data_IF_250291832267
#
_entry.id   IF_250291832267
#
_cell.length_a   1.000
_cell.length_b   1.000
_cell.length_c   1.000
_cell.angle_alpha   90.00
_cell.angle_beta   90.00
_cell.angle_gamma   90.00
#
_symmetry.space_group_name_H-M   'P 1'
#
loop_
_entity.id
_entity.type
_entity.pdbx_description
1 polymer ?
#
# COMPACT_ATOMS: atom_id res chain seq x y z
N UNK A 1 5.87 -24.98 19.12
CA UNK A 1 4.44 -24.36 19.06
C UNK A 1 3.04 -24.73 20.20
N UNK A 2 3.22 -26.27 20.00
CA UNK A 2 2.21 -26.51 21.41
C UNK A 2 2.15 -26.21 22.47
N UNK A 3 3.45 -25.75 22.79
CA UNK A 3 4.39 -25.09 24.80
C UNK A 3 3.83 -23.45 24.39
N UNK A 4 4.02 -23.13 23.27
CA UNK A 4 3.48 -21.21 23.71
C UNK A 4 2.34 -20.99 22.38
N UNK A 5 1.41 -20.40 23.01
CA UNK A 5 0.43 -19.80 22.23
C UNK A 5 1.06 -18.59 21.14
N UNK A 6 1.94 -17.98 21.58
CA UNK A 6 2.24 -16.93 20.72
C UNK A 6 2.80 -17.03 18.92
N UNK A 7 3.63 -18.17 19.65
CA UNK A 7 4.01 -18.81 18.23
C UNK A 7 3.08 -18.84 16.72
N UNK A 8 1.73 -19.59 18.11
CA UNK A 8 0.91 -20.28 17.14
C UNK A 8 -0.27 -18.92 16.31
N UNK A 9 -0.20 -18.18 17.65
CA UNK A 9 -0.64 -16.80 17.17
C UNK A 9 -0.26 -15.69 16.24
N UNK A 10 1.18 -15.37 16.47
CA UNK A 10 1.57 -14.64 15.17
C UNK A 10 2.85 -15.32 14.08
N UNK A 11 2.83 -16.28 13.69
CA UNK A 11 3.34 -17.42 12.52
C UNK A 11 2.34 -17.61 11.75
N UNK A 12 1.07 -17.57 12.32
CA UNK A 12 -0.27 -18.24 11.29
C UNK A 12 -1.47 -17.58 11.89
N UNK A 13 -2.09 -17.71 12.59
CA UNK A 13 -3.35 -17.02 12.84
C UNK A 13 -3.55 -15.14 12.44
N UNK A 14 -2.44 -14.40 13.14
CA UNK A 14 -2.21 -12.97 12.39
C UNK A 14 -2.26 -13.10 10.98
N UNK A 15 -0.98 -13.29 10.73
CA UNK A 15 -0.92 -13.69 9.10
C UNK A 15 -1.89 -13.83 8.42
N UNK A 16 -2.53 -14.93 8.57
CA UNK A 16 -3.63 -15.26 8.00
C UNK A 16 -4.97 -14.26 7.89
N UNK A 17 -5.25 -13.61 9.21
CA UNK A 17 -6.33 -12.80 9.86
C UNK A 17 -5.96 -11.55 8.93
N UNK A 18 -4.57 -10.92 8.55
CA UNK A 18 -3.81 -9.62 8.05
C UNK A 18 -4.10 -10.01 6.37
N UNK A 19 -4.34 -11.43 6.09
CA UNK A 19 -4.67 -11.25 4.72
C UNK A 19 -5.74 -11.40 3.99
N UNK A 20 -6.52 -11.99 5.03
CA UNK A 20 -7.69 -12.06 4.65
C UNK A 20 -8.48 -10.25 4.95
N UNK A 21 -8.23 -9.72 6.07
CA UNK A 21 -8.88 -8.32 6.57
C UNK A 21 -8.48 -7.71 5.40
N UNK A 22 -7.14 -7.60 4.95
CA UNK A 22 -6.85 -6.05 3.54
C UNK A 22 -7.31 -6.53 2.43
N UNK A 23 -7.27 -7.58 1.95
CA UNK A 23 -8.01 -7.99 0.68
C UNK A 23 -9.90 -7.85 0.64
N UNK A 24 -10.56 -8.01 1.82
CA UNK A 24 -11.48 -7.82 2.32
C UNK A 24 -11.87 -6.02 2.43
N UNK A 25 -11.42 -5.87 3.22
CA UNK A 25 -11.43 -4.16 3.23
C UNK A 25 -11.15 -3.71 2.19
N UNK A 26 -10.14 -4.15 0.82
CA UNK A 26 -10.54 -3.20 -0.28
C UNK A 26 -11.00 -3.75 -1.55
N UNK A 27 -11.79 -5.09 -1.28
CA UNK A 27 -12.40 -5.47 -2.23
C UNK A 27 -13.13 -5.01 -3.26
N UNK A 28 -13.39 -3.78 -3.35
CA UNK A 28 -13.81 -3.32 -4.59
C UNK A 28 -13.65 -2.33 -5.57
N UNK A 29 -11.82 -2.46 -4.73
CA UNK A 29 -10.42 -2.11 -5.80
C UNK A 29 -10.38 -0.10 -5.66
N UNK A 30 -11.43 0.37 -5.08
CA UNK A 30 -11.75 1.98 -5.04
C UNK A 30 -12.77 2.04 -4.02
N UNK A 31 -12.52 3.31 -3.43
CA UNK A 31 -13.46 3.84 -2.28
C UNK A 31 -14.66 4.28 -3.20
N UNK A 32 -15.88 3.60 -2.83
CA UNK A 32 -17.09 4.17 -3.43
C UNK A 32 -17.88 4.77 -2.54
N UNK A 33 -19.19 5.41 -3.30
CA UNK A 33 -20.45 5.95 -2.85
C UNK A 33 -19.44 7.33 -2.04
N UNK A 34 -18.72 7.65 -2.09
CA UNK A 34 -18.20 8.76 -1.16
C UNK A 34 -19.16 9.87 -1.05
N UNK A 35 -19.70 10.65 0.07
CA UNK A 35 -20.53 11.48 0.54
C UNK A 35 -19.51 12.78 -0.17
N UNK A 36 -20.58 13.35 -0.85
CA UNK A 36 -20.72 14.60 -1.33
C UNK A 36 -21.73 15.54 -1.42
N UNK A 37 -21.58 16.96 -1.07
CA UNK A 37 -22.83 18.27 -1.24
C UNK A 37 -22.70 19.07 -2.37
N UNK A 38 -24.35 19.42 -2.49
CA UNK A 38 -24.33 20.47 -3.29
C UNK A 38 -24.96 21.60 -2.91
N UNK A 39 -24.85 22.84 -3.24
CA UNK A 39 -25.01 23.71 -3.00
C UNK A 39 -26.21 24.68 -4.48
N UNK A 40 -27.12 24.35 -4.84
CA UNK A 40 -27.34 25.01 -5.93
C UNK A 40 -28.21 26.18 -5.40
N UNK A 41 -28.29 27.30 -6.19
CA UNK A 41 -28.54 28.84 -5.97
C UNK A 41 -29.38 28.84 -7.57
N UNK A 42 -29.23 28.51 -8.51
CA UNK A 42 -29.73 27.93 -9.80
C UNK A 42 -31.16 27.54 -9.73
N UNK A 43 -31.15 26.31 -9.07
CA UNK A 43 -31.90 25.25 -8.80
C UNK A 43 -32.86 25.03 -10.40
N UNK A 44 -32.49 25.07 -11.51
CA UNK A 44 -32.68 24.64 -12.80
C UNK A 44 -32.56 23.44 -13.60
N UNK A 45 -33.17 22.96 -14.29
CA UNK A 45 -32.88 21.79 -15.08
C UNK A 45 -31.82 21.43 -15.58
N UNK A 46 -30.69 22.20 -15.77
CA UNK A 46 -29.13 21.88 -16.26
C UNK A 46 -28.46 21.72 -14.55
N UNK A 47 -28.62 22.41 -14.08
CA UNK A 47 -27.93 21.81 -12.32
C UNK A 47 -28.35 20.49 -12.00
N UNK A 48 -29.49 20.57 -12.11
CA UNK A 48 -30.07 19.20 -11.99
C UNK A 48 -29.41 17.63 -12.64
N UNK A 49 -29.40 18.44 -13.78
CA UNK A 49 -28.83 17.40 -14.69
C UNK A 49 -26.93 17.07 -14.44
N UNK A 50 -26.43 18.16 -13.75
CA UNK A 50 -25.07 17.64 -13.69
C UNK A 50 -25.03 17.20 -11.80
N UNK A 51 -25.83 17.54 -11.15
CA UNK A 51 -25.88 16.83 -10.03
C UNK A 51 -26.44 15.73 -9.81
N UNK A 52 -27.22 15.54 -11.09
CA UNK A 52 -27.67 13.38 -11.25
C UNK A 52 -26.10 12.67 -12.26
N UNK A 53 -25.73 13.77 -12.72
CA UNK A 53 -24.18 13.65 -13.78
C UNK A 53 -23.35 12.74 -12.44
N UNK A 54 -22.96 13.66 -11.62
CA UNK A 54 -21.99 13.64 -10.45
C UNK A 54 -22.24 12.81 -9.59
N UNK A 55 -23.49 12.09 -9.47
CA UNK A 55 -24.28 11.10 -8.34
C UNK A 55 -24.30 9.46 -9.57
N UNK A 56 -24.03 9.70 -10.45
CA UNK A 56 -23.67 8.67 -11.14
C UNK A 56 -22.03 7.99 -11.40
N UNK A 57 -21.42 8.97 -10.68
CA UNK A 57 -20.45 8.29 -11.00
C UNK A 57 -19.80 7.40 -9.73
N UNK A 58 -18.76 5.96 -9.49
CA UNK A 58 -18.94 5.10 -8.72
C UNK A 58 -18.20 5.65 -7.34
N UNK A 59 -17.21 7.06 -7.68
CA UNK A 59 -16.19 7.14 -6.38
C UNK A 59 -17.65 8.49 -6.00
N UNK A 60 -18.44 8.96 -6.28
CA UNK A 60 -19.21 9.70 -5.25
C UNK A 60 -20.23 9.54 -5.32
N UNK A 61 -21.28 10.10 -4.25
CA UNK A 61 -22.53 10.06 -4.15
C UNK A 61 -23.29 11.14 -3.39
N UNK A 62 -23.86 12.30 -4.02
CA UNK A 62 -24.84 13.05 -3.60
C UNK A 62 -25.63 12.30 -2.71
N UNK A 63 -25.30 12.60 -1.34
CA UNK A 63 -25.91 12.70 -0.08
C UNK A 63 -26.54 13.74 0.30
N UNK A 64 -26.61 15.19 0.39
CA UNK A 64 -27.23 16.13 0.61
C UNK A 64 -26.96 17.51 0.02
N UNK A 65 -28.42 18.37 0.11
CA UNK A 65 -28.11 19.71 -0.65
C UNK A 65 -28.06 20.74 0.07
N UNK A 66 -27.59 21.76 0.34
CA UNK A 66 -27.46 22.58 1.46
C UNK A 66 -27.63 24.10 1.03
N UNK A 67 -28.62 24.78 1.54
CA UNK A 67 -29.19 26.29 1.23
C UNK A 67 -27.61 27.13 1.19
N UNK A 68 -26.45 26.81 1.72
CA UNK A 68 -25.73 27.55 1.94
C UNK A 68 -24.04 27.50 1.59
N UNK A 69 -22.84 28.14 1.08
CA UNK A 69 -22.16 27.36 1.08
C UNK A 69 -20.90 27.78 2.79
N UNK A 70 -21.63 28.18 3.27
CA UNK A 70 -21.10 28.04 5.21
C UNK A 70 -21.47 26.50 5.49
N UNK A 71 -23.31 26.27 5.15
CA UNK A 71 -23.68 25.25 6.01
C UNK A 71 -22.79 23.85 4.95
N UNK A 72 -22.32 24.05 4.05
CA UNK A 72 -22.13 23.15 3.25
C UNK A 72 -20.35 22.69 3.42
N UNK A 73 -19.54 23.59 3.77
CA UNK A 73 -18.11 24.02 4.09
C UNK A 73 -18.13 23.27 5.94
N UNK A 74 -19.10 23.73 6.75
CA UNK A 74 -19.51 22.92 7.98
C UNK A 74 -19.40 21.42 7.97
N UNK A 75 -20.00 21.31 6.76
CA UNK A 75 -19.93 19.64 7.51
C UNK A 75 -18.82 18.75 6.41
N UNK A 76 -18.17 19.61 5.84
CA UNK A 76 -16.39 19.29 5.36
C UNK A 76 -16.09 19.44 6.40
N UNK A 77 -15.95 20.55 7.13
CA UNK A 77 -14.59 20.05 8.54
C UNK A 77 -15.24 19.60 9.49
N UNK A 78 -16.65 18.96 9.99
CA UNK A 78 -16.81 18.11 10.48
C UNK A 78 -17.06 16.54 9.81
N UNK A 79 -16.74 16.22 8.37
CA UNK A 79 -16.12 15.49 7.87
C UNK A 79 -17.48 14.70 8.03
N UNK A 80 -18.58 15.25 7.63
CA UNK A 80 -19.99 14.32 7.10
C UNK A 80 -20.22 14.06 5.82
N UNK A 81 -18.88 15.20 4.77
CA UNK A 81 -18.93 14.99 3.57
C UNK A 81 -17.23 15.25 2.82
N UNK A 82 -17.26 14.68 1.89
CA UNK A 82 -15.68 14.94 1.39
C UNK A 82 -15.32 16.16 1.20
N UNK A 83 -16.35 16.82 0.50
CA UNK A 83 -16.28 17.98 -0.41
C UNK A 83 -17.99 18.53 -1.46
N UNK A 84 -18.09 19.52 -2.02
CA UNK A 84 -19.77 19.55 -2.53
C UNK A 84 -18.91 20.86 -3.99
N UNK A 85 -20.06 21.05 -4.56
CA UNK A 85 -20.20 22.12 -5.59
C UNK A 85 -20.85 23.24 -5.25
N UNK A 86 -20.65 24.36 -5.73
CA UNK A 86 -21.66 25.36 -5.61
C UNK A 86 -22.00 25.93 -7.05
N UNK A 87 -23.39 25.82 -7.20
CA UNK A 87 -23.84 26.26 -8.45
C UNK A 87 -24.75 27.77 -8.30
N UNK A 88 -23.47 28.78 -8.81
CA UNK A 88 -24.13 30.45 -8.02
C UNK A 88 -25.76 30.78 -8.97
N UNK A 89 -26.02 31.34 -8.45
CA UNK A 89 -27.36 32.04 -9.22
C UNK A 89 -27.42 32.94 -10.90
N UNK A 90 -28.08 32.34 -11.58
CA UNK A 90 -28.13 32.55 -12.77
C UNK A 90 -26.94 32.03 -14.06
N UNK A 91 -26.13 30.59 -13.19
CA UNK A 91 -25.52 30.01 -13.88
C UNK A 91 -26.17 29.30 -15.10
N UNK A 92 -27.63 28.86 -15.53
CA UNK A 92 -28.30 28.50 -16.68
C UNK A 92 -28.05 29.65 -17.55
N UNK A 93 -28.89 30.53 -16.82
CA UNK A 93 -28.93 31.82 -17.86
C UNK A 93 -27.92 33.04 -18.65
N UNK A 94 -26.86 32.31 -17.80
CA UNK A 94 -25.39 32.83 -18.46
C UNK A 94 -24.56 31.80 -19.17
N UNK A 95 -24.89 30.63 -18.98
CA UNK A 95 -24.89 29.35 -20.04
C UNK A 95 -25.49 29.62 -21.55
N UNK A 96 -26.96 29.66 -21.12
CA UNK A 96 -27.79 30.34 -22.49
C UNK A 96 -27.36 31.47 -22.95
N UNK A 97 -27.04 32.45 -22.24
CA UNK A 97 -26.06 34.22 -23.18
C UNK A 97 -24.87 33.65 -23.93
N UNK A 98 -24.52 33.00 -23.88
CA UNK A 98 -22.84 32.38 -24.46
C UNK A 98 -22.41 33.01 -23.18
N UNK A 99 -22.09 33.02 -21.94
CA UNK A 99 -21.55 33.51 -21.11
C UNK A 99 -20.97 32.50 -19.87
N UNK A 100 -20.05 32.52 -19.44
CA UNK A 100 -19.00 31.36 -18.91
C UNK A 100 -19.16 31.68 -17.36
N UNK A 101 -20.25 31.02 -16.85
CA UNK A 101 -20.53 31.17 -15.27
C UNK A 101 -19.69 30.35 -14.60
N UNK A 102 -19.06 30.67 -13.15
CA UNK A 102 -18.22 30.19 -12.65
C UNK A 102 -18.83 29.23 -11.29
N UNK A 103 -18.52 27.67 -11.88
CA UNK A 103 -18.73 26.17 -11.07
C UNK A 103 -18.21 26.40 -9.90
N UNK A 104 -17.80 26.02 -8.59
CA UNK A 104 -17.36 26.24 -7.37
C UNK A 104 -16.88 24.85 -7.04
N UNK A 105 -15.51 24.50 -6.45
CA UNK A 105 -15.79 22.97 -6.10
C UNK A 105 -14.90 23.39 -5.10
N UNK A 106 -15.39 22.77 -3.65
CA UNK A 106 -14.56 22.72 -2.34
C UNK A 106 -14.81 21.07 -1.84
N UNK A 107 -13.46 20.87 -1.60
CA UNK A 107 -12.88 19.62 -1.41
C UNK A 107 -11.85 19.30 -0.33
N UNK A 108 -12.07 18.17 0.32
CA UNK A 108 -11.17 18.17 1.80
C UNK A 108 -9.45 16.99 1.29
N UNK A 109 -8.56 17.94 1.11
CA UNK A 109 -7.69 16.71 1.51
C UNK A 109 -6.94 16.32 2.91
N UNK A 110 -7.85 16.18 3.41
CA UNK A 110 -7.35 15.47 4.57
C UNK A 110 -7.28 13.87 4.63
N UNK A 111 -7.71 13.62 3.76
CA UNK A 111 -7.51 11.82 3.20
C UNK A 111 -7.22 12.53 1.55
N UNK A 112 -5.58 12.17 1.51
CA UNK A 112 -5.29 12.29 0.08
C UNK A 112 -6.16 11.40 -1.16
N UNK A 113 -6.48 10.04 -0.81
CA UNK A 113 -7.23 9.38 -1.40
C UNK A 113 -8.26 9.62 -2.09
N UNK A 114 -9.09 10.00 -1.06
CA UNK A 114 -10.43 10.18 -0.60
C UNK A 114 -10.77 11.91 -1.51
N UNK A 115 -10.14 12.78 -1.29
CA UNK A 115 -10.11 14.09 -1.87
C UNK A 115 -9.35 14.58 -3.45
N UNK A 116 -8.25 12.98 -3.63
CA UNK A 116 -8.42 13.57 -5.39
C UNK A 116 -9.42 12.74 -6.16
N UNK A 117 -9.75 11.47 -5.74
CA UNK A 117 -11.09 10.98 -6.16
C UNK A 117 -12.42 11.74 -6.22
N UNK A 118 -12.81 12.54 -5.03
CA UNK A 118 -13.84 13.65 -5.48
C UNK A 118 -13.39 14.97 -6.35
N UNK A 119 -12.20 15.24 -5.98
CA UNK A 119 -11.84 15.78 -7.06
C UNK A 119 -11.88 15.65 -8.76
N UNK A 120 -11.62 14.95 -8.93
CA UNK A 120 -11.71 13.89 -10.02
C UNK A 120 -12.92 14.02 -10.63
N UNK A 121 -13.83 13.45 -9.99
CA UNK A 121 -15.28 13.14 -10.50
C UNK A 121 -16.12 14.41 -10.33
N UNK A 122 -15.64 15.48 -9.26
CA UNK A 122 -15.94 17.26 -9.76
C UNK A 122 -15.60 17.64 -11.05
N UNK A 123 -14.49 17.62 -11.10
CA UNK A 123 -13.74 17.85 -12.78
C UNK A 123 -14.25 17.60 -14.24
N UNK A 124 -14.47 15.96 -13.91
CA UNK A 124 -15.11 15.01 -14.82
C UNK A 124 -16.79 15.41 -15.04
N UNK A 125 -17.53 15.84 -14.52
CA UNK A 125 -18.68 16.45 -13.78
C UNK A 125 -19.21 17.73 -15.13
N UNK A 126 -17.72 18.83 -14.59
CA UNK A 126 -18.00 20.21 -15.10
C UNK A 126 -17.24 19.88 -16.84
N UNK A 127 -16.35 19.33 -17.13
CA UNK A 127 -15.92 18.87 -18.19
C UNK A 127 -16.97 17.92 -19.38
N UNK A 128 -17.40 17.26 -18.58
CA UNK A 128 -18.84 16.71 -19.27
C UNK A 128 -19.74 17.70 -19.63
N UNK A 129 -19.95 18.41 -18.72
CA UNK A 129 -21.23 19.23 -18.99
C UNK A 129 -20.91 20.38 -19.30
N UNK A 130 -19.91 20.98 -19.51
CA UNK A 130 -19.49 22.27 -20.74
C UNK A 130 -19.16 21.86 -21.93
N UNK A 131 -18.67 20.35 -22.13
CA UNK A 131 -18.85 19.59 -23.13
C UNK A 131 -20.90 19.88 -23.81
N UNK A 132 -21.32 18.82 -23.24
CA UNK A 132 -23.11 19.01 -23.41
C UNK A 132 -23.59 20.13 -23.77
N UNK A 133 -23.26 21.06 -23.31
CA UNK A 133 -23.68 23.01 -23.38
C UNK A 133 -23.36 23.11 -24.73
N UNK A 134 -22.03 23.25 -24.51
CA UNK A 134 -21.23 23.47 -26.11
C UNK A 134 -21.55 22.96 -27.45
N UNK A 135 -21.91 21.76 -27.25
CA UNK A 135 -22.17 20.56 -28.19
C UNK A 135 -23.95 21.53 -28.49
N UNK A 136 -24.91 21.29 -27.72
CA UNK A 136 -26.05 22.18 -28.04
C UNK A 136 -26.33 23.50 -28.64
N UNK A 137 -24.89 24.47 -28.33
CA UNK A 137 -25.26 25.67 -28.56
C UNK A 137 -24.78 25.67 -29.96
N UNK A 138 -23.59 24.70 -30.28
CA UNK A 138 -22.84 24.49 -31.56
C UNK A 138 -23.80 23.93 -32.82
N UNK A 139 -24.69 22.54 -32.20
CA UNK A 139 -25.82 22.75 -33.20
C UNK A 139 -26.69 23.17 -33.91
N UNK A 140 -27.40 24.15 -32.39
CA UNK A 140 -28.21 25.33 -33.04
C UNK A 140 -27.98 26.39 -33.69
N UNK A 141 -26.55 26.53 -34.09
CA UNK A 141 -25.77 27.39 -34.72
C UNK A 141 -25.33 26.81 -35.86
N UNK A 142 -26.18 25.65 -36.29
CA UNK A 142 -25.73 24.40 -37.49
C UNK A 142 -24.45 23.74 -38.02
N UNK A 143 -23.38 23.87 -36.96
CA UNK A 143 -22.15 23.24 -37.14
C UNK A 143 -22.30 21.65 -37.11
N UNK A 144 -21.66 20.89 -38.29
CA UNK A 144 -21.50 19.49 -37.90
C UNK A 144 -21.11 19.15 -36.89
N UNK A 145 -21.47 17.76 -36.36
CA UNK A 145 -20.78 16.68 -35.34
C UNK A 145 -19.01 17.03 -35.51
N UNK A 146 -18.36 17.25 -36.25
CA UNK A 146 -16.88 16.59 -36.37
C UNK A 146 -16.55 17.90 -36.31
N UNK A 147 -17.17 19.14 -36.73
CA UNK A 147 -16.70 20.51 -36.38
C UNK A 147 -16.96 20.84 -35.14
N UNK A 148 -18.15 20.65 -34.12
CA UNK A 148 -18.14 20.23 -33.13
C UNK A 148 -17.11 19.86 -31.73
N UNK A 149 -16.79 18.55 -31.92
CA UNK A 149 -15.49 17.60 -32.08
C UNK A 149 -14.36 18.76 -31.91
N UNK A 150 -14.24 18.65 -33.11
CA UNK A 150 -12.87 19.57 -33.37
C UNK A 150 -12.35 20.64 -32.62
N UNK A 151 -13.71 21.37 -32.28
CA UNK A 151 -13.73 22.60 -31.32
C UNK A 151 -13.37 22.66 -30.13
N UNK A 152 -14.55 21.63 -29.65
CA UNK A 152 -14.51 21.23 -28.40
C UNK A 152 -13.48 20.67 -27.48
N UNK A 153 -12.84 19.57 -28.26
CA UNK A 153 -11.52 18.49 -28.04
C UNK A 153 -11.02 18.68 -28.79
N UNK A 154 -9.93 20.04 -29.17
CA UNK A 154 -9.05 19.95 -30.13
C UNK A 154 -7.78 19.36 -30.35
N UNK A 155 -7.48 18.79 -29.03
CA UNK A 155 -6.48 17.97 -29.09
C UNK A 155 -7.15 16.46 -28.52
N UNK A 156 -6.69 15.22 -28.91
CA UNK A 156 -7.33 13.89 -28.38
C UNK A 156 -5.65 13.96 -27.72
N UNK A 157 -5.99 13.36 -26.43
CA UNK A 157 -5.43 12.29 -25.68
C UNK A 157 -5.75 11.24 -25.54
N UNK A 158 -4.37 10.23 -26.09
CA UNK A 158 -4.36 8.96 -26.09
C UNK A 158 -3.22 8.85 -24.69
N UNK A 159 -3.80 8.06 -24.17
CA UNK A 159 -3.38 7.43 -22.46
C UNK A 159 -2.77 6.16 -22.43
N UNK A 160 -1.86 5.86 -22.71
CA UNK A 160 -1.39 4.49 -22.20
C UNK A 160 -0.92 4.69 -20.95
N UNK A 161 -2.34 3.45 -19.55
CA UNK A 161 -1.27 3.16 -18.42
C UNK A 161 -0.60 2.40 -18.31
N UNK A 162 0.49 2.31 -17.69
CA UNK A 162 1.43 1.25 -17.60
C UNK A 162 1.69 0.50 -15.99
N UNK A 163 1.20 -0.86 -15.49
CA UNK A 163 0.98 -1.41 -14.29
C UNK A 163 -0.84 -1.57 -14.17
N UNK A 164 -0.87 -0.70 -12.64
CA UNK A 164 -2.47 -1.09 -12.73
C UNK A 164 -3.09 -0.31 -13.61
N UNK A 165 -4.16 -0.70 -14.98
CA UNK A 165 -5.05 -0.13 -15.53
C UNK A 165 -6.07 0.74 -14.73
N UNK A 166 -6.49 -0.48 -14.14
CA UNK A 166 -7.62 -0.73 -13.29
C UNK A 166 -7.60 0.73 -11.91
N UNK A 167 -6.75 0.97 -11.70
CA UNK A 167 -6.67 1.74 -10.91
C UNK A 167 -6.65 1.31 -9.36
N UNK A 168 -6.74 -0.23 -9.24
CA UNK A 168 -7.35 -0.82 -8.28
C UNK A 168 -6.42 -0.64 -7.11
N UNK A 169 -7.15 -0.27 -5.79
CA UNK A 169 -6.30 0.02 -5.04
C UNK A 169 -5.80 -1.48 -3.84
N UNK A 170 -6.74 -1.91 -3.97
CA UNK A 170 -6.22 -3.63 -3.40
C UNK A 170 -4.84 -4.20 -3.82
N UNK A 171 -5.09 -3.96 -5.25
CA UNK A 171 -3.82 -4.59 -6.12
C UNK A 171 -2.55 -3.80 -5.63
N UNK A 172 -2.50 -2.33 -5.64
CA UNK A 172 -1.50 -1.87 -5.01
C UNK A 172 -1.12 -1.73 -3.51
N UNK A 173 -2.16 -1.78 -2.21
CA UNK A 173 -2.22 -1.48 -1.34
C UNK A 173 -1.49 -2.94 -0.42
N UNK A 174 -2.47 -3.69 -0.98
CA UNK A 174 -2.54 -5.52 -0.36
C UNK A 174 -0.95 -5.92 -0.53
N UNK A 175 -1.14 -5.70 -1.88
CA UNK A 175 0.90 -6.37 -1.95
C UNK A 175 1.64 -6.00 -1.49
N UNK A 176 1.48 -5.06 -0.95
CA UNK A 176 2.82 -4.08 0.33
C UNK A 176 2.58 -4.46 1.70
N UNK A 177 1.31 -4.24 2.22
CA UNK A 177 0.62 -4.00 3.22
C UNK A 177 0.95 -5.19 4.00
N UNK A 178 0.43 -6.63 3.71
CA UNK A 178 0.73 -7.97 4.07
C UNK A 178 1.90 -8.44 4.20
N UNK A 179 2.56 -8.12 2.72
CA UNK A 179 4.07 -8.92 2.76
C UNK A 179 5.02 -8.02 4.15
N UNK A 180 4.63 -6.84 4.35
CA UNK A 180 5.49 -6.36 5.06
C UNK A 180 4.68 -6.49 6.32
N UNK A 181 3.75 -6.46 6.72
CA UNK A 181 3.56 -7.18 8.21
C UNK A 181 3.66 -8.21 8.57
N UNK A 182 3.61 -9.07 7.74
CA UNK A 182 4.31 -11.05 7.74
C UNK A 182 5.97 -10.56 8.23
N UNK A 183 6.46 -9.67 7.66
CA UNK A 183 8.27 -9.47 7.69
C UNK A 183 8.55 -8.96 8.96
N UNK A 184 7.57 -7.98 9.13
CA UNK A 184 7.74 -7.62 10.61
C UNK A 184 7.61 -8.26 11.61
N UNK A 185 6.40 -9.83 11.60
CA UNK A 185 6.54 -10.67 12.11
C UNK A 185 7.80 -11.57 12.40
N UNK A 186 8.04 -11.73 11.32
CA UNK A 186 9.52 -12.66 11.15
C UNK A 186 10.81 -12.26 11.83
N UNK A 187 10.75 -10.55 11.50
CA UNK A 187 11.82 -9.62 12.39
C UNK A 187 11.53 -10.19 13.65
N UNK A 188 10.12 -9.97 14.40
CA UNK A 188 9.89 -10.06 15.80
C UNK A 188 9.96 -11.54 16.60
N UNK A 189 9.56 -12.64 15.71
CA UNK A 189 9.58 -13.64 15.96
C UNK A 189 11.01 -14.10 15.87
N UNK A 190 11.59 -13.94 15.01
CA UNK A 190 13.06 -14.54 15.41
C UNK A 190 13.80 -13.95 16.29
N UNK A 191 13.80 -12.60 16.38
CA UNK A 191 14.20 -12.28 17.82
C UNK A 191 13.88 -12.37 18.66
N UNK A 192 12.24 -12.52 19.05
CA UNK A 192 11.80 -13.22 20.16
C UNK A 192 12.42 -14.84 20.31
N UNK A 193 12.41 -15.95 19.51
CA UNK A 193 13.09 -16.87 19.38
C UNK A 193 14.19 -16.81 20.36
N UNK A 194 15.16 -16.46 19.63
CA UNK A 194 16.67 -16.72 20.34
C UNK A 194 16.51 -15.57 21.41
N UNK A 195 16.11 -14.67 21.62
CA UNK A 195 16.27 -13.55 22.88
C UNK A 195 15.43 -14.24 23.97
N UNK A 196 14.42 -15.46 23.84
CA UNK A 196 13.62 -16.15 24.82
C UNK A 196 14.86 -16.96 25.22
N UNK A 197 15.83 -17.63 24.33
CA UNK A 197 16.39 -19.08 24.99
C UNK A 197 17.87 -18.27 25.96
N UNK A 198 18.16 -17.08 26.22
CA UNK A 198 18.39 -16.58 27.01
C UNK A 198 17.94 -16.18 28.34
N UNK A 199 16.47 -15.59 28.31
CA UNK A 199 15.58 -15.45 29.09
C UNK A 199 15.02 -16.92 30.18
N UNK A 200 15.20 -17.46 29.39
CA UNK A 200 14.93 -18.95 30.26
C UNK A 200 15.97 -19.83 30.61
N UNK A 201 17.66 -19.26 30.33
CA UNK A 201 18.65 -19.57 30.66
C UNK A 201 18.68 -21.02 29.77
N UNK A 202 18.30 -21.37 28.69
CA UNK A 202 18.19 -22.50 27.77
C UNK A 202 19.48 -22.27 26.72
N UNK A 203 19.56 -21.15 26.42
CA UNK A 203 21.06 -21.01 25.67
C UNK A 203 22.24 -21.66 25.75
N UNK A 204 22.68 -22.28 26.79
CA UNK A 204 23.91 -23.19 27.10
C UNK A 204 23.23 -24.61 26.84
N UNK A 205 22.48 -25.02 26.78
CA UNK A 205 21.73 -26.38 26.60
C UNK A 205 21.34 -26.62 24.73
N UNK A 206 21.27 -25.28 23.93
CA UNK A 206 21.31 -25.44 22.76
C UNK A 206 22.91 -25.10 22.27
N UNK A 207 23.76 -25.02 22.91
CA UNK A 207 25.09 -24.52 22.53
C UNK A 207 25.76 -26.12 22.41
N UNK A 208 25.39 -26.43 23.80
CA UNK A 208 25.69 -28.27 23.72
C UNK A 208 25.03 -28.93 23.33
N UNK A 209 23.85 -29.01 22.42
CA UNK A 209 23.11 -29.48 21.56
C UNK A 209 23.79 -29.68 19.97
N UNK A 210 24.62 -29.02 19.83
CA UNK A 210 24.81 -28.48 18.42
C UNK A 210 26.55 -28.43 18.37
N UNK A 211 26.88 -29.07 19.35
CA UNK A 211 28.76 -29.18 20.06
C UNK A 211 29.35 -28.37 19.80
N UNK A 212 28.96 -27.01 20.31
CA UNK A 212 29.50 -25.66 20.35
C UNK A 212 29.40 -25.14 19.41
N UNK A 213 28.53 -25.02 17.76
CA UNK A 213 28.74 -24.53 16.93
C UNK A 213 27.54 -23.38 16.40
N UNK A 214 27.86 -22.06 17.22
CA UNK A 214 26.65 -21.27 17.26
C UNK A 214 26.22 -21.54 15.38
N UNK A 215 26.52 -21.54 14.68
CA UNK A 215 26.15 -22.03 12.96
C UNK A 215 24.72 -22.98 13.42
N UNK A 216 25.39 -24.45 13.77
CA UNK A 216 24.37 -25.17 13.93
C UNK A 216 23.27 -25.20 14.98
N UNK A 217 23.55 -24.40 16.40
CA UNK A 217 22.47 -23.76 17.02
C UNK A 217 21.80 -23.19 16.21
N UNK A 218 21.68 -21.80 15.65
CA UNK A 218 20.71 -20.81 15.09
C UNK A 218 19.90 -21.81 13.80
N UNK A 219 21.00 -22.29 12.85
CA UNK A 219 20.22 -23.07 12.09
C UNK A 219 19.08 -24.26 12.63
N UNK A 220 19.32 -24.67 13.23
CA UNK A 220 18.79 -26.04 13.80
C UNK A 220 17.10 -25.19 14.37
N UNK A 221 17.79 -24.39 15.34
CA UNK A 221 16.51 -23.35 15.78
C UNK A 221 15.75 -22.79 14.87
N UNK A 222 15.82 -21.89 13.71
CA UNK A 222 15.14 -21.64 12.73
C UNK A 222 14.74 -22.17 11.54
N UNK A 223 15.02 -23.16 11.56
CA UNK A 223 14.39 -24.28 10.22
C UNK A 223 13.05 -24.61 10.24
N UNK A 224 12.33 -25.13 11.51
CA UNK A 224 11.15 -24.65 11.63
C UNK A 224 10.34 -24.00 11.61
N UNK A 225 10.72 -22.61 12.31
CA UNK A 225 10.44 -21.61 11.85
C UNK A 225 10.38 -20.66 10.31
N UNK A 226 11.30 -21.24 9.94
CA UNK A 226 11.51 -20.92 8.09
C UNK A 226 10.21 -22.08 7.53
N UNK A 227 10.13 -23.00 7.80
CA UNK A 227 8.94 -23.99 6.90
C UNK A 227 7.96 -23.57 7.26
N UNK A 228 7.33 -22.81 8.31
CA UNK A 228 6.43 -21.78 8.66
C UNK A 228 6.06 -21.19 8.15
N UNK A 229 6.73 -19.76 8.14
CA UNK A 229 7.28 -19.47 7.56
C UNK A 229 6.97 -19.14 6.00
N UNK A 230 7.51 -20.19 5.46
CA UNK A 230 7.19 -20.20 3.97
C UNK A 230 6.13 -21.01 3.56
N UNK A 231 5.80 -22.10 4.08
CA UNK A 231 4.30 -22.28 4.55
C UNK A 231 2.97 -20.95 4.05
N UNK A 232 3.13 -20.55 4.86
CA UNK A 232 2.30 -18.78 5.44
C UNK A 232 2.40 -17.92 4.15
N UNK A 233 3.52 -17.95 3.94
CA UNK A 233 4.00 -17.17 2.54
C UNK A 233 3.51 -17.45 1.28
N UNK A 234 3.53 -19.14 1.12
CA UNK A 234 2.95 -19.50 -0.05
C UNK A 234 1.84 -19.79 0.26
N UNK A 235 1.30 -19.83 1.23
CA UNK A 235 -0.85 -19.61 1.20
C UNK A 235 -1.18 -18.05 0.67
N UNK A 236 -0.42 -16.89 1.30
CA UNK A 236 -0.49 -15.79 0.92
C UNK A 236 -0.62 -15.71 -0.40
N UNK A 237 0.52 -16.35 -0.99
CA UNK A 237 0.70 -15.96 -2.70
C UNK A 237 -0.26 -16.45 -3.34
N UNK A 238 -0.79 -18.15 -2.90
CA UNK A 238 -1.65 -19.12 -3.83
C UNK A 238 -2.60 -18.09 -3.40
N UNK A 239 -3.42 -17.34 -2.16
CA UNK A 239 -4.66 -16.78 -1.91
C UNK A 239 -4.96 -15.10 -2.99
N UNK A 240 -3.37 -14.48 -2.78
CA UNK A 240 -3.90 -13.48 -3.37
C UNK A 240 -3.56 -13.62 -4.80
N UNK A 241 -2.73 -14.34 -5.51
CA UNK A 241 -2.63 -14.42 -6.84
C UNK A 241 -3.07 -15.90 -7.67
N UNK A 242 -3.74 -16.91 -6.81
CA UNK A 242 -4.54 -17.99 -7.60
C UNK A 242 -5.47 -17.37 -7.24
N UNK A 243 -6.32 -17.36 -6.08
CA UNK A 243 -7.69 -17.15 -5.88
C UNK A 243 -8.37 -15.62 -6.26
N UNK A 244 -7.64 -15.00 -5.56
CA UNK A 244 -8.19 -13.45 -6.18
C UNK A 244 -7.86 -12.56 -7.63
N UNK A 245 -6.98 -13.46 -8.56
CA UNK A 245 -6.27 -13.51 -9.44
C UNK A 245 -5.68 -12.29 -9.90
N UNK A 246 -4.72 -11.72 -8.86
CA UNK A 246 -4.03 -10.50 -8.95
C UNK A 246 -2.93 -10.76 -10.24
N UNK A 247 -2.86 -9.54 -11.01
CA UNK A 247 -2.00 -9.53 -11.99
C UNK A 247 -0.66 -10.19 -11.76
N UNK A 248 0.05 -10.93 -12.39
CA UNK A 248 1.43 -11.39 -12.19
C UNK A 248 2.05 -12.02 -13.63
N UNK A 249 2.30 -10.78 -14.46
CA UNK A 249 2.97 -10.88 -15.76
C UNK A 249 3.95 -11.87 -15.86
N UNK A 250 4.99 -11.28 -14.46
CA UNK A 250 5.91 -12.11 -14.22
C UNK A 250 6.31 -13.68 -14.10
N UNK A 251 5.12 -13.82 -13.66
CA UNK A 251 4.51 -15.85 -13.74
C UNK A 251 5.06 -15.81 -12.18
N UNK A 252 4.72 -17.11 -11.63
CA UNK A 252 4.43 -18.28 -10.23
C UNK A 252 6.35 -18.07 -9.90
N UNK A 253 7.06 -18.68 -10.92
CA UNK A 253 8.50 -18.96 -10.40
C UNK A 253 9.04 -17.49 -9.72
N UNK A 254 9.18 -16.61 -10.48
CA UNK A 254 9.10 -14.91 -9.62
C UNK A 254 8.39 -14.82 -8.16
N UNK A 255 7.19 -15.24 -8.19
CA UNK A 255 6.59 -14.85 -6.95
C UNK A 255 7.17 -15.79 -5.75
N UNK A 256 7.12 -17.44 -5.77
CA UNK A 256 7.48 -18.11 -5.24
C UNK A 256 8.89 -18.09 -4.75
N UNK A 257 10.11 -17.50 -6.13
CA UNK A 257 10.97 -16.87 -5.30
C UNK A 257 11.33 -15.95 -4.63
N UNK A 258 10.74 -15.08 -4.84
CA UNK A 258 10.57 -13.59 -4.47
C UNK A 258 9.92 -13.86 -2.89
N UNK A 259 9.23 -14.86 -2.47
CA UNK A 259 8.52 -15.17 -1.15
C UNK A 259 9.24 -16.20 -0.15
N UNK A 260 10.32 -16.84 -0.90
CA UNK A 260 11.41 -17.33 -0.67
C UNK A 260 12.03 -16.52 0.27
N UNK A 261 12.96 -15.76 -0.75
CA UNK A 261 14.27 -14.76 -0.17
C UNK A 261 13.42 -13.78 0.72
N UNK A 262 12.22 -13.53 0.59
CA UNK A 262 11.93 -12.44 1.60
C UNK A 262 11.95 -13.03 2.58
N UNK A 263 11.38 -14.28 3.51
CA UNK A 263 11.52 -14.67 4.65
C UNK A 263 12.84 -14.94 4.97
N UNK A 264 13.63 -15.35 4.24
CA UNK A 264 15.04 -15.77 4.46
C UNK A 264 15.89 -14.10 4.82
N UNK A 265 15.62 -13.02 4.48
CA UNK A 265 16.48 -11.82 4.05
C UNK A 265 15.36 -11.39 5.70
N UNK A 266 14.33 -11.69 6.19
CA UNK A 266 13.90 -10.98 7.17
C UNK A 266 14.12 -12.29 8.61
N UNK A 267 14.60 -13.59 8.12
CA UNK A 267 14.92 -14.22 9.43
C UNK A 267 16.77 -13.83 9.36
N UNK A 268 17.12 -13.41 8.55
CA UNK A 268 18.52 -13.32 8.36
C UNK A 268 18.96 -11.86 9.34
N UNK A 269 17.51 -10.63 9.05
CA UNK A 269 18.24 -9.02 9.74
C UNK A 269 17.58 -9.44 11.23
N UNK A 270 16.30 -10.79 11.22
CA UNK A 270 16.07 -10.30 12.98
C UNK A 270 17.43 -11.36 13.51
N UNK A 271 18.28 -12.22 13.00
CA UNK A 271 19.10 -13.34 13.74
C UNK A 271 20.03 -11.75 14.02
N UNK A 272 20.42 -10.93 12.55
CA UNK A 272 21.38 -10.24 12.65
C UNK A 272 21.46 -8.92 13.93
N UNK A 273 19.98 -8.30 14.07
CA UNK A 273 19.93 -7.52 14.80
C UNK A 273 20.05 -8.15 16.46
N UNK A 274 19.60 -9.36 16.79
CA UNK A 274 19.97 -10.14 17.90
C UNK A 274 20.91 -10.04 18.10
N UNK A 275 21.60 -10.73 17.25
CA UNK A 275 23.43 -10.58 16.93
C UNK A 275 24.78 -9.06 17.33
N UNK A 276 24.08 -8.16 17.44
CA UNK A 276 24.31 -6.84 17.50
C UNK A 276 23.40 -6.31 18.92
N UNK A 277 22.40 -6.84 19.39
CA UNK A 277 22.39 -6.82 20.80
C UNK A 277 21.30 -7.88 21.15
N UNK A 278 22.32 -8.53 22.27
CA UNK A 278 21.95 -9.84 22.51
C UNK A 278 20.85 -9.92 23.69
N UNK A 279 19.33 -8.97 24.01
CA UNK A 279 18.82 -8.92 24.67
C UNK A 279 17.60 -9.33 23.88
N UNK A 280 16.78 -10.11 24.67
CA UNK A 280 15.16 -9.84 23.99
C UNK A 280 14.42 -8.71 24.14
N UNK A 281 14.99 -8.03 25.22
CA UNK A 281 13.99 -6.45 24.99
C UNK A 281 14.52 -5.65 24.34
N UNK A 282 15.80 -5.33 23.73
CA UNK A 282 16.43 -4.34 23.00
C UNK A 282 16.78 -4.63 21.74
N UNK A 283 16.94 -6.15 21.13
CA UNK A 283 16.39 -6.61 20.22
C UNK A 283 15.17 -6.80 19.37
N UNK A 284 14.14 -7.05 20.02
CA UNK A 284 12.70 -6.63 19.38
C UNK A 284 12.51 -5.84 19.07
N UNK A 285 12.82 -4.67 20.23
CA UNK A 285 12.71 -3.16 19.76
C UNK A 285 13.25 -2.61 19.00
N UNK A 286 14.53 -2.64 18.20
CA UNK A 286 14.63 -2.24 17.31
C UNK A 286 13.92 -2.68 16.23
N UNK A 287 13.70 -4.29 15.69
CA UNK A 287 12.85 -5.01 15.27
C UNK A 287 12.23 -4.51 14.60
N UNK A 288 11.07 -4.10 15.93
CA UNK A 288 9.88 -3.40 15.32
C UNK A 288 9.46 -1.84 15.18
N UNK A 289 11.09 -1.27 15.44
CA UNK A 289 10.84 -0.14 14.97
C UNK A 289 11.43 0.00 13.75
N UNK A 290 12.46 -1.02 13.00
CA UNK A 290 12.85 -1.00 12.20
C UNK A 290 11.68 -1.57 11.11
N UNK A 291 10.67 -2.51 11.32
CA UNK A 291 9.55 -2.71 10.94
C UNK A 291 8.77 -1.81 10.33
N UNK A 292 8.52 -1.31 11.20
CA UNK A 292 7.30 0.37 11.06
C UNK A 292 8.14 0.95 10.23
N UNK A 293 8.84 1.55 10.09
CA UNK A 293 9.86 2.43 9.70
C UNK A 293 10.03 1.48 8.14
N UNK A 294 9.69 0.61 7.77
CA UNK A 294 9.79 -0.23 6.77
C UNK A 294 8.68 0.27 5.84
N UNK A 295 7.48 0.51 6.44
CA UNK A 295 6.51 0.95 5.69
C UNK A 295 6.33 2.64 5.00
N UNK A 296 7.22 2.96 5.40
CA UNK A 296 7.28 4.63 5.10
C UNK A 296 8.41 4.82 4.05
N UNK A 297 9.41 3.65 4.12
CA UNK A 297 10.75 3.66 3.52
C UNK A 297 10.82 2.90 2.02
N UNK A 298 9.82 2.02 2.17
CA UNK A 298 9.29 0.87 0.88
C UNK A 298 9.07 1.87 -0.28
N UNK A 299 8.62 2.86 -0.16
CA UNK A 299 8.46 3.97 -1.48
C UNK A 299 6.64 4.61 -1.99
N UNK A 300 5.52 3.50 -1.35
CA UNK A 300 5.03 3.40 -1.28
C UNK A 300 3.74 4.62 -1.18
N UNK A 301 3.92 5.03 0.35
CA UNK A 301 3.07 5.89 1.09
C UNK A 301 4.16 7.61 0.72
N UNK A 302 5.44 7.33 0.25
CA UNK A 302 5.66 8.49 -0.61
C UNK A 302 7.31 7.82 -1.34
N UNK A 303 7.15 8.52 -2.97
CA UNK A 303 7.79 8.32 -3.65
C UNK A 303 9.51 8.27 -3.32
N UNK A 304 10.01 7.69 -3.34
CA UNK A 304 11.75 7.46 -2.83
C UNK A 304 12.28 8.10 -4.08
N UNK A 305 11.85 8.13 -5.22
CA UNK A 305 12.77 9.46 -5.87
C UNK A 305 12.18 10.51 -5.37
N UNK A 306 11.29 11.15 -4.85
CA UNK A 306 10.78 12.24 -4.06
C UNK A 306 11.81 12.98 -2.98
N UNK A 307 12.46 11.60 -1.97
CA UNK A 307 13.17 11.84 -1.32
C UNK A 307 14.20 12.75 -1.38
N UNK A 308 14.82 13.00 -0.21
CA UNK A 308 16.76 13.48 -0.08
C UNK A 308 17.37 12.65 -0.10
N UNK A 309 18.42 12.68 -0.88
CA UNK A 309 19.22 11.78 -1.52
C UNK A 309 19.89 10.96 -0.05
N UNK A 310 19.73 11.49 1.03
CA UNK A 310 20.42 10.46 2.49
C UNK A 310 19.25 9.72 2.25
N UNK A 311 17.93 9.96 2.47
CA UNK A 311 17.07 9.25 2.91
C UNK A 311 16.41 7.93 1.57
N UNK A 312 17.12 8.11 0.80
CA UNK A 312 17.14 7.47 -0.50
C UNK A 312 18.30 6.25 -0.26
N UNK A 313 19.29 6.71 0.15
CA UNK A 313 20.01 5.63 0.67
C UNK A 313 20.11 5.24 1.90
N UNK A 314 19.28 5.56 3.07
CA UNK A 314 18.80 5.40 3.74
C UNK A 314 17.77 3.85 3.53
N UNK A 315 16.87 3.81 2.80
CA UNK A 315 15.84 3.56 2.24
C UNK A 315 16.60 2.11 1.50
N UNK A 316 17.53 2.06 1.44
CA UNK A 316 18.23 0.76 0.69
C UNK A 316 18.73 -0.02 2.07
N UNK A 317 18.83 0.55 2.95
CA UNK A 317 19.09 -0.71 4.26
C UNK A 317 17.65 -1.14 4.64
N UNK A 318 16.05 -1.20 4.40
CA UNK A 318 15.29 -1.28 4.50
C UNK A 318 14.96 -2.99 3.85
N UNK A 319 14.70 -4.40 4.10
CA UNK A 319 14.83 -5.41 3.34
C UNK A 319 13.67 -5.68 2.19
N UNK A 320 12.24 -4.94 3.22
CA UNK A 320 10.91 -4.57 2.56
C UNK A 320 10.95 -4.07 1.36
N UNK A 321 11.50 -3.02 0.96
CA UNK A 321 12.23 -2.32 0.24
C UNK A 321 12.22 -2.50 -1.37
N UNK A 322 13.86 -4.00 -0.89
CA UNK A 322 14.18 -4.66 -2.25
C UNK A 322 12.90 -5.64 -2.71
N UNK A 323 12.01 -6.27 -1.53
CA UNK A 323 10.91 -7.18 -1.93
C UNK A 323 10.21 -6.38 -2.86
N UNK A 324 9.44 -4.99 -2.72
CA UNK A 324 8.75 -4.77 -3.22
C UNK A 324 9.20 -4.30 -4.70
N UNK A 325 10.28 -3.88 -4.77
CA UNK A 325 10.82 -2.92 -5.88
C UNK A 325 11.01 -4.35 -7.19
N UNK A 326 11.50 -6.06 -6.54
CA UNK A 326 11.27 -6.84 -7.24
C UNK A 326 9.63 -7.09 -7.64
N UNK A 327 9.37 -7.04 -6.62
CA UNK A 327 7.96 -7.59 -6.82
C UNK A 327 7.42 -6.56 -8.51
N UNK A 328 7.48 -5.12 -7.55
CA UNK A 328 6.86 -4.19 -8.97
C UNK A 328 7.25 -4.43 -10.20
N UNK A 329 8.75 -4.55 -10.19
CA UNK A 329 9.23 -4.47 -11.70
C UNK A 329 9.05 -5.82 -12.31
N UNK A 330 9.39 -7.00 -11.48
CA UNK A 330 9.81 -8.11 -12.12
C UNK A 330 8.37 -9.18 -11.96
N UNK A 331 7.70 -9.18 -11.19
CA UNK A 331 6.36 -9.75 -10.93
C UNK A 331 5.51 -9.55 -11.69
N UNK A 332 4.91 -8.06 -11.17
CA UNK A 332 3.76 -6.96 -11.52
C UNK A 332 4.04 -6.54 -12.55
N UNK A 333 5.49 -5.70 -13.37
CA UNK A 333 5.66 -5.37 -14.18
C UNK A 333 6.16 -6.19 -15.41
N UNK A 334 6.32 -7.68 -15.32
CA UNK A 334 6.76 -8.58 -16.11
C UNK A 334 7.98 -8.07 -16.93
N UNK A 335 8.92 -6.98 -16.36
CA UNK A 335 10.11 -6.77 -16.94
C UNK A 335 11.29 -7.64 -16.38
N UNK A 336 12.70 -8.20 -17.11
CA UNK A 336 13.68 -8.59 -17.10
C UNK A 336 14.20 -8.59 -15.76
N UNK A 337 14.19 -9.75 -15.38
CA UNK A 337 15.35 -10.70 -14.35
C UNK A 337 16.41 -9.88 -13.88
N UNK A 338 17.25 -9.46 -14.56
CA UNK A 338 18.74 -8.66 -14.78
C UNK A 338 18.36 -7.22 -13.94
N UNK A 339 17.09 -6.44 -14.43
CA UNK A 339 16.55 -5.17 -14.20
C UNK A 339 16.78 -4.93 -12.42
N UNK A 340 16.07 -6.41 -11.92
CA UNK A 340 16.10 -6.05 -10.16
C UNK A 340 17.34 -6.78 -9.52
N UNK A 341 18.22 -7.17 -10.23
CA UNK A 341 19.57 -7.83 -9.97
C UNK A 341 20.17 -7.35 -8.79
N UNK A 342 20.21 -5.83 -8.86
CA UNK A 342 20.57 -5.46 -7.32
C UNK A 342 19.98 -5.37 -6.74
N UNK A 343 18.60 -5.54 -5.95
CA UNK A 343 17.89 -6.04 -5.53
C UNK A 343 17.89 -6.96 -4.88
N UNK A 344 18.05 -7.98 -5.39
CA UNK A 344 17.97 -9.86 -5.18
C UNK A 344 19.32 -9.64 -4.55
N UNK A 345 20.03 -8.98 -4.69
CA UNK A 345 21.57 -9.24 -4.27
C UNK A 345 21.17 -8.78 -2.85
N UNK A 346 21.21 -7.56 -2.76
CA UNK A 346 20.42 -6.92 -1.81
C UNK A 346 19.74 -7.88 -0.83
N UNK A 347 18.65 -9.08 -0.72
CA UNK A 347 18.12 -9.62 -0.17
C UNK A 347 18.95 -10.88 0.32
N UNK A 348 19.74 -11.69 -0.58
CA UNK A 348 20.77 -12.35 -0.71
C UNK A 348 21.46 -11.52 0.70
N UNK A 349 22.35 -10.65 0.37
CA UNK A 349 22.98 -10.11 1.47
C UNK A 349 21.98 -9.80 3.15
N UNK A 350 21.09 -9.37 2.89
CA UNK A 350 20.36 -9.60 4.15
C UNK A 350 19.83 -10.51 4.81
N UNK A 351 20.02 -11.64 3.83
CA UNK A 351 19.63 -13.50 4.82
C UNK A 351 21.18 -14.40 4.95
N UNK A 352 22.00 -13.34 4.21
CA UNK A 352 24.01 -13.53 4.99
C UNK A 352 23.94 -13.10 5.88
N UNK A 353 23.47 -11.56 6.26
CA UNK A 353 23.78 -10.93 7.39
C UNK A 353 24.09 -11.88 8.53
N UNK A 354 23.24 -12.75 9.21
CA UNK A 354 24.14 -13.87 10.61
C UNK A 354 25.14 -13.64 10.32
N UNK A 355 26.05 -14.00 9.35
CA UNK A 355 27.26 -14.44 9.12
C UNK A 355 28.42 -13.78 9.94
N UNK A 356 28.19 -12.27 9.79
CA UNK A 356 28.55 -10.95 9.88
C UNK A 356 29.07 -11.33 11.76
N UNK A 357 27.92 -11.63 12.34
CA UNK A 357 27.57 -11.74 13.86
C UNK A 357 27.67 -12.84 14.94
N UNK A 358 28.14 -13.93 13.63
CA UNK A 358 27.66 -15.49 14.09
C UNK A 358 28.48 -15.53 15.56
N UNK A 359 30.01 -15.55 15.56
CA UNK A 359 31.10 -15.19 17.04
C UNK A 359 30.21 -14.54 17.85
N UNK A 360 29.70 -13.56 17.82
CA UNK A 360 28.97 -12.91 19.24
C UNK A 360 27.75 -13.35 19.52
N UNK A 361 26.97 -14.06 18.90
CA UNK A 361 26.00 -14.70 19.08
C UNK A 361 26.28 -15.94 19.62
N UNK A 362 27.28 -16.79 19.35
CA UNK A 362 27.65 -17.91 20.09
C UNK A 362 28.62 -17.65 21.49
N UNK A 363 29.11 -16.23 21.31
CA UNK A 363 29.59 -15.83 22.64
C UNK A 363 28.32 -15.59 23.93
N UNK A 364 27.26 -14.79 23.30
CA UNK A 364 26.54 -13.95 23.87
C UNK A 364 25.47 -15.45 24.50
N UNK A 365 25.50 -16.68 23.65
CA UNK A 365 24.26 -17.90 23.95
C UNK A 365 25.59 -18.45 25.20
N UNK A 366 26.61 -18.54 25.16
CA UNK A 366 27.59 -18.96 26.11
C UNK A 366 28.11 -18.06 27.53
N UNK A 367 28.17 -17.04 27.59
CA UNK A 367 28.60 -16.27 28.65
C UNK A 367 27.41 -15.13 28.89
N UNK A 368 26.22 -14.72 28.30
CA UNK A 368 25.43 -13.83 28.86
C UNK A 368 24.30 -14.52 29.80
N UNK A 369 24.35 -13.54 30.83
CA UNK A 369 23.13 -13.73 32.16
C UNK A 369 22.03 -12.69 31.94
N UNK A 370 20.87 -13.09 31.53
CA UNK A 370 20.00 -12.57 31.38
C UNK A 370 19.55 -11.51 32.44
N UNK A 371 19.78 -10.06 32.30
CA UNK A 371 19.20 -9.01 33.42
C UNK A 371 17.86 -8.46 33.02
N UNK A 372 16.51 -8.60 34.35
CA UNK A 372 15.44 -8.24 33.41
C UNK A 372 15.06 -7.18 33.40
#
# INVERSE_FOLDING_TARGET
MKANRMYLFCMIVFPVFVTFFFTSLMDEGQPQDMPVGVVDLDNSSTTRKLTRLLDSFQSTKVVAHYPSVDEARHAVQKGEIYGFVYFPKKTTADLLASRQPTISYYYSYASLTAGSLVFKDLKTMATLGSAAVGKQVMTAKGYTDRQIMAFLQPIVLDTHTVGNPWVNYNVYLTTMLVPTCMLLLVFLITAYSLGTELKQRTAKQLMEMSADNPFVAITGKMLPQTIVWLLVMGFYLYYVFGVLAFPHPGGWHILLMLGMLAVLAAQGFGIFMFGLFPSLRMSMSICSLWGVLSFSMVGTAFPTLAMDPELQVLANLFPMRHVFLVYEIAAFGGYPFMDVAPNLIALVLFASAPLLVMLRIGKALKEYVYMP
#
